data_IF_178218553796
#
_entry.id   IF_178218553796
#
_cell.length_a   1.000
_cell.length_b   1.000
_cell.length_c   1.000
_cell.angle_alpha   90.00
_cell.angle_beta   90.00
_cell.angle_gamma   90.00
#
_symmetry.space_group_name_H-M   'P 1'
#
loop_
_entity.id
_entity.type
_entity.pdbx_description
1 polymer ?
#
# COMPACT_ATOMS: atom_id res chain seq x y z
N UNK A 1 -13.59 -5.90 -23.85
CA UNK A 1 -14.75 -5.48 -23.75
C UNK A 1 -14.03 -3.95 -23.76
N UNK A 2 -14.31 -3.08 -24.99
CA UNK A 2 -13.66 -1.72 -25.57
C UNK A 2 -14.22 -0.80 -24.51
N UNK A 3 -13.73 0.07 -23.97
CA UNK A 3 -13.48 1.05 -22.52
C UNK A 3 -14.71 2.40 -23.81
N UNK A 4 -16.11 2.52 -22.56
CA UNK A 4 -17.04 3.09 -23.40
C UNK A 4 -16.28 4.37 -23.78
N UNK A 5 -15.63 5.14 -23.28
CA UNK A 5 -15.35 6.05 -23.94
C UNK A 5 -14.10 6.34 -25.33
N UNK A 6 -14.21 5.01 -25.76
CA UNK A 6 -13.21 4.90 -26.94
C UNK A 6 -14.41 5.17 -28.11
N UNK A 7 -15.68 5.59 -28.20
CA UNK A 7 -17.01 5.15 -29.41
C UNK A 7 -17.22 6.77 -29.81
N UNK A 8 -16.84 7.87 -28.98
CA UNK A 8 -16.99 9.25 -29.36
C UNK A 8 -15.18 9.77 -29.15
N UNK A 9 -14.29 8.88 -29.41
CA UNK A 9 -12.96 9.64 -30.17
C UNK A 9 -13.18 9.66 -31.73
N UNK A 10 -13.59 8.94 -32.57
CA UNK A 10 -13.95 8.95 -33.60
C UNK A 10 -13.90 10.56 -34.36
N UNK A 11 -14.50 11.25 -33.96
CA UNK A 11 -15.21 12.47 -34.37
C UNK A 11 -14.09 13.52 -34.15
N UNK A 12 -13.00 13.26 -33.30
CA UNK A 12 -11.77 13.37 -32.97
C UNK A 12 -10.19 13.25 -33.95
N UNK A 13 -10.55 11.95 -34.48
CA UNK A 13 -9.52 11.02 -35.13
C UNK A 13 -8.92 12.05 -36.25
N UNK A 14 -9.78 13.24 -37.21
CA UNK A 14 -9.35 13.76 -38.16
C UNK A 14 -9.04 15.01 -38.14
N UNK A 15 -8.82 15.45 -37.03
CA UNK A 15 -8.62 16.63 -36.67
C UNK A 15 -6.84 17.25 -36.91
N UNK A 16 -6.71 17.70 -37.18
CA UNK A 16 -4.83 17.96 -36.93
C UNK A 16 -4.11 18.92 -36.37
N UNK A 17 -3.95 18.08 -35.26
CA UNK A 17 -3.50 19.09 -34.20
C UNK A 17 -2.07 19.73 -33.99
N UNK A 18 -1.59 19.31 -35.20
CA UNK A 18 -0.16 20.37 -35.30
C UNK A 18 -1.07 21.93 -36.24
N UNK A 19 -2.04 21.49 -36.97
CA UNK A 19 -2.70 22.79 -37.31
C UNK A 19 -2.77 23.49 -36.03
N UNK A 20 -4.02 23.20 -35.16
CA UNK A 20 -4.67 23.74 -33.91
C UNK A 20 -3.64 24.46 -33.20
N UNK A 21 -2.46 23.41 -33.03
CA UNK A 21 -1.15 24.26 -32.40
C UNK A 21 -1.09 25.51 -32.55
N UNK A 22 -0.48 25.20 -33.53
CA UNK A 22 0.40 26.28 -34.65
C UNK A 22 -0.65 27.80 -34.64
N UNK A 23 -2.23 27.95 -34.36
CA UNK A 23 -2.85 28.41 -34.85
C UNK A 23 -2.92 29.39 -32.64
N UNK A 24 -2.28 29.03 -31.93
CA UNK A 24 -2.68 29.46 -30.58
C UNK A 24 -1.17 30.47 -30.40
N UNK A 25 -1.21 31.42 -29.73
CA UNK A 25 -0.39 32.21 -29.06
C UNK A 25 0.33 31.54 -28.17
N UNK A 26 1.84 32.34 -27.83
CA UNK A 26 2.55 31.32 -26.84
C UNK A 26 2.04 31.86 -25.55
N UNK A 27 1.13 32.51 -25.33
CA UNK A 27 0.08 32.70 -24.03
C UNK A 27 -0.94 31.80 -23.45
N UNK A 28 -1.14 31.25 -24.79
CA UNK A 28 -2.68 30.77 -24.95
C UNK A 28 -1.90 28.75 -24.56
N UNK A 29 -0.83 28.81 -25.57
CA UNK A 29 0.18 27.19 -25.11
C UNK A 29 0.58 27.18 -23.93
N UNK A 30 1.06 28.38 -23.24
CA UNK A 30 1.40 28.29 -21.74
C UNK A 30 0.10 28.04 -20.74
N UNK A 31 -1.26 28.59 -20.85
CA UNK A 31 -2.04 28.17 -20.19
C UNK A 31 -2.83 26.83 -20.68
N UNK A 32 -2.22 26.50 -21.38
CA UNK A 32 -2.85 25.01 -22.06
C UNK A 32 -1.94 23.97 -21.22
N UNK A 33 -1.06 24.08 -21.36
CA UNK A 33 0.51 23.42 -20.38
C UNK A 33 0.35 23.78 -19.17
N UNK A 34 -0.62 24.65 -18.51
CA UNK A 34 -0.77 24.75 -17.02
C UNK A 34 -2.22 24.02 -17.02
N UNK A 35 -2.92 23.89 -17.60
CA UNK A 35 -4.07 23.44 -17.50
C UNK A 35 -4.07 21.58 -17.55
N UNK A 36 -2.45 21.53 -18.43
CA UNK A 36 -2.46 19.76 -18.10
C UNK A 36 -1.52 19.45 -17.24
N UNK A 37 -0.92 20.13 -16.62
CA UNK A 37 -0.48 20.23 -15.11
C UNK A 37 -1.18 19.53 -13.97
N UNK A 38 -2.35 20.85 -14.10
CA UNK A 38 -3.14 20.77 -12.86
C UNK A 38 -4.60 19.71 -13.42
N UNK A 39 -4.48 18.72 -14.63
CA UNK A 39 -5.25 17.55 -14.63
C UNK A 39 -5.01 16.32 -13.35
N UNK A 40 -6.19 15.53 -13.26
CA UNK A 40 -5.94 14.49 -12.44
C UNK A 40 -5.30 13.24 -13.27
N UNK A 41 -4.08 12.80 -12.64
CA UNK A 41 -3.38 11.63 -13.21
C UNK A 41 -4.04 10.78 -13.72
N UNK A 42 -5.28 9.95 -12.99
CA UNK A 42 -5.85 8.68 -13.22
C UNK A 42 -7.28 9.42 -14.28
N UNK A 43 -6.71 10.57 -14.56
CA UNK A 43 -7.85 11.12 -15.46
C UNK A 43 -7.98 10.02 -17.35
N UNK A 44 -9.15 9.65 -17.34
CA UNK A 44 -8.82 8.26 -18.12
C UNK A 44 -8.96 9.15 -19.75
N UNK A 45 -8.59 10.22 -20.34
CA UNK A 45 -8.62 10.84 -21.45
C UNK A 45 -6.72 11.34 -21.67
N UNK A 46 -6.68 11.55 -20.40
CA UNK A 46 -4.85 11.79 -20.25
C UNK A 46 -4.53 10.98 -20.84
N UNK A 47 -3.13 10.81 -22.08
CA UNK A 47 -2.37 9.58 -22.46
C UNK A 47 -1.54 9.39 -21.37
N UNK A 48 -0.87 7.98 -21.07
CA UNK A 48 0.06 7.60 -20.06
C UNK A 48 1.27 8.77 -20.28
N UNK A 49 1.95 8.72 -20.75
CA UNK A 49 2.99 9.48 -21.67
C UNK A 49 2.77 11.15 -20.85
N UNK A 50 1.53 11.61 -20.72
CA UNK A 50 1.15 12.64 -20.18
C UNK A 50 0.87 13.05 -18.92
N UNK A 51 0.80 11.77 -18.25
CA UNK A 51 0.57 11.68 -16.58
C UNK A 51 1.52 12.06 -15.50
N UNK A 52 2.95 11.96 -16.13
CA UNK A 52 3.67 12.31 -15.85
C UNK A 52 4.61 13.74 -16.01
N UNK A 53 4.50 14.77 -15.09
CA UNK A 53 4.90 16.24 -15.76
C UNK A 53 6.89 15.71 -15.96
N UNK A 54 7.23 16.97 -16.81
CA UNK A 54 8.88 16.42 -17.12
C UNK A 54 9.69 17.15 -15.88
N UNK A 55 10.19 15.88 -15.51
CA UNK A 55 11.25 16.73 -14.10
C UNK A 55 12.13 17.45 -14.87
N UNK A 56 12.69 17.51 -16.02
CA UNK A 56 13.83 18.06 -16.45
C UNK A 56 13.58 19.23 -17.98
N UNK A 57 13.64 20.55 -17.52
CA UNK A 57 14.01 21.55 -18.61
C UNK A 57 14.91 21.12 -19.59
N UNK A 58 15.85 20.50 -19.30
CA UNK A 58 16.77 19.91 -20.95
C UNK A 58 16.63 19.17 -21.79
N UNK A 59 16.79 19.68 -22.90
CA UNK A 59 16.23 18.95 -23.88
C UNK A 59 17.14 17.59 -24.35
N UNK A 60 16.26 16.82 -25.11
CA UNK A 60 16.60 15.40 -25.25
C UNK A 60 17.88 15.54 -26.02
N UNK A 61 18.92 14.75 -25.68
CA UNK A 61 20.48 15.09 -25.98
C UNK A 61 20.78 13.58 -26.99
N UNK A 62 19.97 13.06 -27.51
CA UNK A 62 20.08 12.16 -28.46
C UNK A 62 20.05 11.03 -28.02
N UNK A 63 20.20 9.57 -28.69
CA UNK A 63 20.07 8.24 -28.37
C UNK A 63 21.06 7.56 -27.09
N UNK A 64 20.33 7.29 -26.30
CA UNK A 64 21.33 6.90 -25.22
C UNK A 64 22.78 6.55 -25.34
N UNK A 65 23.77 7.57 -24.46
CA UNK A 65 24.93 6.64 -24.38
C UNK A 65 25.64 6.24 -23.06
N UNK A 66 25.51 4.87 -23.19
CA UNK A 66 26.36 4.73 -21.70
C UNK A 66 27.62 5.01 -21.48
N UNK A 67 28.98 5.46 -21.82
CA UNK A 67 29.82 5.27 -21.57
C UNK A 67 29.72 7.01 -20.91
N UNK A 68 29.01 8.26 -22.07
CA UNK A 68 28.95 9.41 -21.06
C UNK A 68 28.19 9.71 -19.94
N UNK A 69 26.81 8.66 -19.63
CA UNK A 69 26.79 8.80 -18.41
C UNK A 69 27.50 7.97 -17.54
N UNK A 70 27.80 7.09 -17.67
CA UNK A 70 28.81 6.69 -16.86
C UNK A 70 30.55 7.71 -16.34
N UNK A 71 30.87 8.17 -17.40
CA UNK A 71 32.22 8.95 -16.61
C UNK A 71 31.54 10.47 -16.44
N UNK A 72 30.25 10.65 -16.02
CA UNK A 72 29.29 11.58 -15.54
C UNK A 72 29.03 11.19 -14.35
N UNK A 73 28.84 9.95 -14.06
CA UNK A 73 28.90 9.48 -12.51
C UNK A 73 30.42 9.19 -12.14
N UNK A 74 31.12 8.75 -12.45
CA UNK A 74 32.24 8.86 -12.04
C UNK A 74 33.05 10.32 -11.46
N UNK A 75 32.57 11.11 -12.34
CA UNK A 75 33.15 12.59 -12.44
C UNK A 75 32.35 13.45 -10.66
N UNK A 76 30.67 13.38 -11.18
CA UNK A 76 30.01 13.90 -10.07
C UNK A 76 30.56 12.81 -8.51
N UNK A 77 30.54 11.53 -8.55
CA UNK A 77 31.13 10.79 -7.15
C UNK A 77 32.36 11.33 -6.65
N UNK A 78 33.32 11.60 -7.85
CA UNK A 78 34.97 12.15 -7.43
C UNK A 78 34.18 13.70 -6.59
N UNK A 79 33.94 14.23 -7.05
CA UNK A 79 33.36 16.10 -6.58
C UNK A 79 32.71 16.03 -5.47
N UNK A 80 31.89 15.45 -5.51
CA UNK A 80 31.02 14.65 -4.19
C UNK A 80 31.77 14.84 -2.49
N UNK A 81 31.26 15.72 -1.76
CA UNK A 81 32.11 16.32 -0.66
C UNK A 81 31.86 15.49 0.36
N UNK A 82 32.09 15.05 1.32
CA UNK A 82 31.96 14.54 2.56
C UNK A 82 31.34 15.51 3.48
N UNK A 83 30.53 15.39 4.31
CA UNK A 83 30.09 16.00 5.60
C UNK A 83 30.52 16.36 6.35
N UNK A 84 30.98 18.01 7.09
CA UNK A 84 31.68 18.27 7.59
C UNK A 84 31.45 18.22 9.04
N UNK A 85 29.60 17.78 9.29
CA UNK A 85 29.00 17.91 10.48
C UNK A 85 28.69 16.55 10.83
N UNK A 86 29.34 15.49 10.06
CA UNK A 86 29.10 14.40 11.04
C UNK A 86 29.78 13.74 12.22
N UNK A 87 28.65 14.08 13.21
CA UNK A 87 29.14 13.07 14.54
C UNK A 87 29.66 11.83 14.37
N UNK A 88 31.09 11.37 14.64
CA UNK A 88 31.42 10.13 14.51
C UNK A 88 30.52 9.07 15.47
N UNK A 89 29.86 8.11 14.67
CA UNK A 89 29.53 6.95 16.31
C UNK A 89 30.35 6.60 16.62
N UNK A 90 30.12 6.74 18.01
CA UNK A 90 30.58 6.80 19.54
C UNK A 90 30.70 5.15 19.31
N UNK A 91 29.92 4.21 19.10
CA UNK A 91 29.39 2.94 19.77
C UNK A 91 28.79 3.16 20.90
N UNK A 92 28.75 4.17 21.77
CA UNK A 92 28.35 4.01 23.30
C UNK A 92 26.97 3.98 23.46
N UNK A 93 26.41 2.89 24.40
CA UNK A 93 25.30 2.16 24.19
C UNK A 93 24.25 3.50 25.46
N UNK A 94 23.70 4.27 25.27
CA UNK A 94 22.84 5.62 26.10
C UNK A 94 21.87 4.66 26.93
N UNK A 95 21.14 3.75 26.13
CA UNK A 95 20.20 2.74 26.27
C UNK A 95 20.70 2.04 27.76
N UNK A 96 19.31 1.81 28.11
CA UNK A 96 19.42 0.74 29.40
C UNK A 96 19.50 -0.56 28.76
N UNK A 97 20.50 -1.91 29.05
CA UNK A 97 20.41 -2.70 28.57
C UNK A 97 18.93 -3.57 28.63
N UNK A 98 18.21 -4.16 27.84
CA UNK A 98 16.71 -4.78 28.10
C UNK A 98 17.23 -5.98 29.13
N UNK A 99 16.43 -6.26 30.17
CA UNK A 99 16.86 -7.10 31.06
C UNK A 99 15.21 -7.96 31.14
N UNK A 100 14.95 -9.12 30.35
CA UNK A 100 13.85 -9.64 30.06
C UNK A 100 14.00 -10.31 31.51
N UNK A 101 12.19 -9.34 32.08
CA UNK A 101 11.39 -9.91 33.01
C UNK A 101 11.26 -11.02 33.17
N UNK A 102 11.67 -12.14 34.18
CA UNK A 102 11.71 -13.08 34.59
C UNK A 102 10.14 -13.02 34.86
N UNK A 103 9.11 -12.86 33.96
CA UNK A 103 7.67 -13.51 34.26
C UNK A 103 7.94 -14.73 35.08
N UNK A 104 7.58 -15.02 36.88
CA UNK A 104 7.08 -15.73 37.64
C UNK A 104 6.34 -16.68 36.65
N UNK A 105 6.48 -18.00 36.66
CA UNK A 105 5.76 -19.12 36.25
C UNK A 105 5.06 -19.07 36.69
N UNK A 106 4.00 -18.20 36.48
CA UNK A 106 2.37 -18.26 36.47
C UNK A 106 2.57 -19.97 36.44
N UNK A 107 2.03 -20.71 37.31
CA UNK A 107 1.73 -21.86 37.23
C UNK A 107 0.30 -22.20 36.82
N UNK A 108 0.09 -21.78 35.54
CA UNK A 108 -1.23 -21.81 35.01
C UNK A 108 -1.03 -23.49 35.48
N UNK A 109 -1.65 -24.26 36.73
CA UNK A 109 -2.01 -25.38 36.47
C UNK A 109 -2.84 -25.88 35.21
N UNK A 110 -2.57 -25.94 34.32
CA UNK A 110 -2.67 -26.97 33.21
C UNK A 110 -3.16 -28.03 34.55
N UNK A 111 -4.18 -27.88 34.01
CA UNK A 111 -5.44 -29.10 34.82
C UNK A 111 -4.48 -30.14 33.29
N UNK A 112 -3.84 -30.71 33.82
CA UNK A 112 -3.15 -32.03 33.64
C UNK A 112 -4.50 -33.12 33.89
N UNK A 113 -5.13 -33.57 32.54
CA UNK A 113 -6.36 -34.13 32.38
C UNK A 113 -5.07 -35.45 32.88
N UNK A 114 -5.56 -35.89 33.79
CA UNK A 114 -4.76 -37.45 33.82
C UNK A 114 -5.17 -38.41 33.14
N UNK A 115 -4.89 -39.28 32.23
CA UNK A 115 -5.23 -40.02 30.99
C UNK A 115 -5.22 -41.15 32.13
N UNK A 116 -6.19 -42.24 31.66
CA UNK A 116 -6.04 -43.65 32.25
C UNK A 116 -4.16 -44.44 32.00
N UNK A 117 -3.63 -44.40 32.74
CA UNK A 117 -2.65 -45.22 32.98
C UNK A 117 -1.97 -46.29 31.61
N UNK A 118 -3.08 -46.61 31.14
CA UNK A 118 -3.15 -47.69 29.72
C UNK A 118 -3.13 -46.68 28.63
N UNK A 119 -4.19 -45.56 28.15
CA UNK A 119 -4.23 -44.45 27.37
C UNK A 119 -2.53 -44.04 27.55
N UNK A 120 -1.71 -43.38 28.23
CA UNK A 120 -0.58 -42.63 28.49
C UNK A 120 0.08 -43.43 27.78
N UNK A 121 0.25 -44.52 28.75
CA UNK A 121 1.27 -45.91 27.80
C UNK A 121 0.86 -46.14 26.59
N UNK A 122 0.21 -46.13 26.16
CA UNK A 122 -0.12 -46.51 24.84
C UNK A 122 0.08 -44.98 23.86
N UNK A 123 -0.73 -43.81 23.82
CA UNK A 123 -0.13 -42.66 23.41
C UNK A 123 1.65 -42.39 23.61
N UNK A 124 2.34 -42.75 24.54
CA UNK A 124 3.92 -42.24 25.40
C UNK A 124 4.65 -43.73 24.12
N UNK A 125 3.85 -44.73 23.70
CA UNK A 125 4.61 -45.65 22.88
C UNK A 125 4.10 -45.74 21.35
N UNK A 126 2.91 -45.05 21.13
CA UNK A 126 2.88 -44.86 19.65
C UNK A 126 3.74 -44.08 18.74
N UNK A 127 3.69 -44.61 17.10
CA UNK A 127 5.05 -44.06 16.64
C UNK A 127 4.38 -42.19 16.22
N UNK A 128 5.01 -41.56 15.39
CA UNK A 128 4.73 -40.62 14.96
C UNK A 128 3.45 -40.59 13.67
N UNK A 129 3.85 -41.52 13.30
CA UNK A 129 2.56 -41.82 12.08
C UNK A 129 1.13 -42.01 12.72
N UNK A 130 1.40 -42.99 13.54
CA UNK A 130 0.19 -43.43 14.15
C UNK A 130 -0.98 -42.44 14.71
N UNK A 131 0.16 -41.38 15.41
CA UNK A 131 -0.21 -39.76 16.07
C UNK A 131 -0.66 -38.62 14.73
N UNK A 132 -0.13 -38.87 13.65
CA UNK A 132 -0.88 -38.47 12.88
C UNK A 132 -1.88 -38.90 12.03
N UNK A 133 -2.06 -39.67 12.17
CA UNK A 133 -3.33 -40.44 11.66
C UNK A 133 -4.07 -40.35 12.63
N UNK A 134 -4.40 -40.22 14.00
CA UNK A 134 -5.29 -39.81 14.71
C UNK A 134 -5.73 -38.28 15.11
N UNK A 135 -4.96 -38.09 14.85
CA UNK A 135 -5.09 -36.58 14.78
C UNK A 135 -5.63 -35.84 13.97
N UNK A 136 -5.34 -36.99 12.50
CA UNK A 136 -6.51 -36.45 11.29
C UNK A 136 -7.66 -37.20 11.57
N UNK A 137 -7.86 -37.86 11.92
CA UNK A 137 -8.86 -38.51 12.59
C UNK A 137 -10.31 -38.37 13.51
N UNK A 138 -9.58 -37.50 14.80
CA UNK A 138 -9.83 -36.53 15.47
C UNK A 138 -10.33 -35.31 14.82
N UNK A 139 -9.61 -34.71 13.90
CA UNK A 139 -9.64 -33.09 13.38
C UNK A 139 -8.76 -32.29 13.66
N UNK A 140 -7.83 -32.76 14.62
CA UNK A 140 -7.01 -32.03 16.06
C UNK A 140 -6.12 -30.82 14.70
N UNK A 141 -5.69 -31.57 13.89
CA UNK A 141 -4.81 -30.64 12.92
C UNK A 141 -5.18 -29.44 12.86
N UNK A 142 -6.51 -29.72 11.91
CA UNK A 142 -7.30 -27.80 12.28
C UNK A 142 -7.16 -26.69 12.95
N UNK A 143 -6.80 -27.50 14.30
CA UNK A 143 -6.69 -26.46 15.52
C UNK A 143 -5.64 -25.56 15.45
N UNK A 144 -4.49 -26.20 14.87
CA UNK A 144 -2.86 -25.90 14.92
C UNK A 144 -2.78 -25.20 13.89
N UNK A 145 -3.80 -24.55 12.87
CA UNK A 145 -3.87 -23.88 11.88
C UNK A 145 -3.96 -22.79 12.04
N UNK A 146 -4.59 -22.51 13.17
CA UNK A 146 -5.62 -21.20 13.21
C UNK A 146 -4.09 -20.11 13.34
N UNK A 147 -4.72 -18.80 13.02
CA UNK A 147 -3.44 -18.31 12.86
C UNK A 147 -2.59 -17.03 13.88
N UNK A 148 -2.60 -17.95 14.58
CA UNK A 148 -2.36 -17.80 16.29
C UNK A 148 -1.49 -18.61 16.81
N UNK A 149 -0.77 -19.79 16.28
CA UNK A 149 -0.31 -20.70 17.00
C UNK A 149 0.93 -20.91 16.33
N UNK A 150 1.51 -19.96 14.73
CA UNK A 150 2.13 -19.84 13.89
C UNK A 150 3.62 -19.90 15.28
N UNK A 151 4.50 -20.43 16.42
CA UNK A 151 5.51 -20.37 17.23
C UNK A 151 6.58 -21.95 16.01
N UNK A 152 7.04 -21.55 15.18
CA UNK A 152 7.92 -21.52 14.95
C UNK A 152 8.63 -23.27 15.17
N UNK A 153 8.29 -24.26 15.15
CA UNK A 153 8.75 -25.86 15.16
C UNK A 153 7.85 -26.75 13.88
N UNK A 154 8.48 -26.86 13.12
CA UNK A 154 7.49 -27.86 12.52
C UNK A 154 8.29 -28.69 10.77
N UNK A 155 9.06 -29.24 11.04
CA UNK A 155 10.69 -29.53 10.38
C UNK A 155 10.52 -29.37 9.10
N UNK A 156 11.95 -29.84 8.33
CA UNK A 156 11.83 -30.21 6.95
C UNK A 156 10.87 -31.29 6.27
N UNK A 157 10.22 -31.44 5.68
CA UNK A 157 9.89 -32.50 4.74
C UNK A 157 8.54 -32.79 5.16
N UNK A 158 7.60 -31.73 4.99
CA UNK A 158 6.21 -32.01 4.69
C UNK A 158 5.00 -30.68 4.90
N UNK A 159 5.25 -29.58 3.90
CA UNK A 159 4.52 -28.51 4.32
C UNK A 159 3.49 -28.63 3.84
N UNK A 160 2.09 -28.54 4.26
CA UNK A 160 0.43 -28.26 4.15
C UNK A 160 0.35 -27.48 2.64
N UNK A 161 0.13 -27.64 1.41
CA UNK A 161 -0.34 -26.90 0.50
C UNK A 161 -1.53 -26.09 0.34
N UNK A 162 -1.58 -24.86 1.80
CA UNK A 162 -2.70 -24.43 1.28
C UNK A 162 -2.29 -22.98 0.36
N UNK A 163 -3.07 -22.60 -0.49
CA UNK A 163 -3.13 -21.62 -1.39
C UNK A 163 -3.67 -20.43 -0.57
N UNK A 164 -3.24 -19.24 -0.34
CA UNK A 164 -3.36 -18.08 0.57
C UNK A 164 -3.87 -17.50 -0.63
N UNK A 165 -5.26 -17.03 -0.64
CA UNK A 165 -5.77 -16.11 -1.52
C UNK A 165 -5.82 -14.97 -1.31
N UNK A 166 -5.21 -13.79 -1.80
CA UNK A 166 -5.97 -12.59 -1.32
C UNK A 166 -7.10 -11.89 -1.07
N UNK A 167 -7.33 -10.98 -0.21
CA UNK A 167 -8.22 -10.60 0.55
C UNK A 167 -9.18 -9.58 -0.92
N UNK A 168 -9.76 -9.94 -1.52
CA UNK A 168 -10.95 -9.32 -2.33
C UNK A 168 -11.44 -8.08 -2.36
N UNK A 169 -10.62 -7.10 -3.14
CA UNK A 169 -10.99 -5.40 -2.75
C UNK A 169 -12.55 -5.58 -3.12
N UNK A 170 -13.58 -4.77 -2.61
CA UNK A 170 -14.36 -4.88 -3.01
C UNK A 170 -14.57 -3.10 -3.38
N UNK A 171 -15.10 -2.94 -4.57
CA UNK A 171 -15.09 -1.64 -5.09
C UNK A 171 -16.07 -0.54 -4.47
N UNK A 172 -14.87 0.53 -4.58
CA UNK A 172 -15.23 1.68 -3.93
C UNK A 172 -16.53 2.61 -4.60
N UNK A 173 -17.97 2.40 -4.18
CA UNK A 173 -18.60 3.56 -5.60
C UNK A 173 -18.60 4.68 -5.10
N UNK A 174 -18.77 5.44 -6.43
CA UNK A 174 -18.78 7.26 -5.84
C UNK A 174 -19.85 7.72 -4.80
N UNK A 175 -19.37 8.31 -3.83
CA UNK A 175 -20.43 8.99 -2.45
C UNK A 175 -21.75 9.57 -3.15
N UNK A 176 -22.80 9.56 -2.59
CA UNK A 176 -23.64 10.49 -3.53
C UNK A 176 -23.03 12.28 -3.25
N UNK A 177 -23.35 13.34 -3.65
CA UNK A 177 -23.11 14.54 -3.48
C UNK A 177 -24.14 14.88 -2.40
N UNK A 178 -22.66 15.66 -1.74
CA UNK A 178 -23.13 16.65 -0.15
C UNK A 178 -24.85 17.08 -0.38
N UNK A 179 -25.43 16.78 0.51
CA UNK A 179 -26.79 17.77 0.59
C UNK A 179 -26.84 18.85 1.29
N UNK A 180 -26.07 18.84 1.49
CA UNK A 180 -26.21 20.07 2.68
C UNK A 180 -26.00 21.87 1.87
N UNK A 181 -27.12 22.45 1.94
CA UNK A 181 -27.37 23.47 1.60
C UNK A 181 -26.49 24.81 2.61
N UNK A 182 -25.82 25.55 1.99
CA UNK A 182 -24.96 26.08 2.44
C UNK A 182 -25.61 27.63 2.54
N UNK A 183 -26.55 27.87 2.06
CA UNK A 183 -27.09 29.32 2.20
C UNK A 183 -28.58 29.26 3.76
N UNK A 184 -28.94 28.42 3.29
CA UNK A 184 -29.60 27.69 4.64
C UNK A 184 -29.09 27.73 5.81
N UNK A 185 -28.11 26.63 5.64
CA UNK A 185 -27.29 26.03 6.79
C UNK A 185 -26.20 27.86 7.44
N UNK A 186 -25.95 28.57 6.52
CA UNK A 186 -25.40 29.52 6.75
C UNK A 186 -26.33 30.95 7.94
N UNK A 187 -27.77 30.93 7.47
CA UNK A 187 -28.75 31.58 8.47
C UNK A 187 -28.85 31.03 9.89
N UNK A 188 -29.35 29.48 9.46
CA UNK A 188 -29.05 28.82 10.91
C UNK A 188 -27.96 29.19 11.73
N UNK A 189 -26.78 28.97 11.51
CA UNK A 189 -25.58 29.42 12.17
C UNK A 189 -25.90 30.89 12.69
N UNK A 190 -26.33 31.86 11.46
CA UNK A 190 -26.49 33.51 12.07
C UNK A 190 -27.84 33.71 13.37
N UNK A 191 -28.63 32.87 13.34
CA UNK A 191 -29.83 32.93 14.21
C UNK A 191 -29.37 31.99 15.11
N UNK A 192 -28.60 31.04 15.45
CA UNK A 192 -27.69 30.76 16.32
C UNK A 192 -29.04 29.35 16.70
N UNK A 193 -29.31 28.63 16.07
CA UNK A 193 -30.22 27.37 15.64
C UNK A 193 -29.55 26.42 16.90
N UNK A 194 -30.33 26.07 17.93
CA UNK A 194 -30.25 24.84 18.96
C UNK A 194 -30.32 23.38 18.12
N UNK A 195 -30.70 22.98 16.78
CA UNK A 195 -31.15 22.16 16.52
C UNK A 195 -29.99 21.70 15.22
N UNK A 196 -28.67 22.83 14.94
CA UNK A 196 -27.73 22.52 14.49
C UNK A 196 -26.82 22.39 15.30
N UNK A 197 -26.71 20.90 15.38
CA UNK A 197 -25.22 20.49 15.86
C UNK A 197 -24.00 19.98 15.23
N UNK A 198 -24.26 19.83 13.89
CA UNK A 198 -22.82 19.32 12.91
C UNK A 198 -23.11 20.03 11.17
N UNK A 199 -22.39 20.45 11.02
CA UNK A 199 -22.20 21.29 9.92
C UNK A 199 -21.21 20.00 8.59
N UNK A 200 -21.33 19.61 8.04
CA UNK A 200 -20.67 18.89 6.72
C UNK A 200 -20.19 19.42 6.00
N UNK A 201 -19.15 20.35 5.45
CA UNK A 201 -18.82 21.02 4.26
C UNK A 201 -17.94 20.40 3.53
N UNK A 202 -17.69 18.94 3.42
CA UNK A 202 -16.88 18.47 2.58
C UNK A 202 -18.08 18.34 1.34
N UNK A 203 -16.98 18.36 0.60
CA UNK A 203 -16.82 18.18 -1.06
C UNK A 203 -18.44 18.57 -2.17
N UNK A 204 -18.98 19.76 -1.14
CA UNK A 204 -20.25 20.70 -2.09
C UNK A 204 -19.58 21.60 -3.07
N UNK A 205 -20.21 21.16 -3.98
CA UNK A 205 -20.23 21.90 -5.53
C UNK A 205 -21.10 23.09 -5.65
#
# INVERSE_FOLDING_TARGET
>A
MALSFKKDLEKYKEIDEDELLNNLSEQELKQLETALEEMDPENALLPASMRQKDHTVKAATGPYSREKLLSFLEKEALEYKDRDDVVSFSGERKGKAFVPKQRPIESRQEEVTTLDPELEEALSSATDTELCDLAAILGVHTLVTSTQSYDGTSSKDGGYNNVVMGEKMNPVFDEPPNPTNVDDTLQRIKNNDAALTEVNLNNIK
#
